data_IF_488451560747
#
_entry.id   IF_488451560747
#
_cell.length_a   1.000
_cell.length_b   1.000
_cell.length_c   1.000
_cell.angle_alpha   90.00
_cell.angle_beta   90.00
_cell.angle_gamma   90.00
#
_symmetry.space_group_name_H-M   'P 1'
#
loop_
_entity.id
_entity.type
_entity.pdbx_description
1 polymer ?
#
# COMPACT_ATOMS: atom_id res chain seq x y z
N UNK A 1 0.83 -40.29 30.85
CA UNK A 1 1.59 -38.80 30.21
C UNK A 1 0.57 -38.85 28.66
N UNK A 2 -0.75 -38.33 28.70
CA UNK A 2 -1.20 -38.26 27.40
C UNK A 2 -0.63 -38.50 25.89
N UNK A 3 -0.69 -39.59 25.17
CA UNK A 3 -0.41 -39.56 23.66
C UNK A 3 -1.46 -38.48 23.40
N UNK A 4 -1.17 -37.32 22.61
CA UNK A 4 -1.58 -36.85 21.83
C UNK A 4 -1.75 -37.09 20.40
N UNK A 5 -3.11 -38.12 20.53
CA UNK A 5 -3.43 -38.80 18.88
C UNK A 5 -4.01 -38.35 17.49
N UNK A 6 -2.64 -37.99 17.12
CA UNK A 6 -1.84 -37.83 15.71
C UNK A 6 -3.19 -37.54 15.03
N UNK A 7 -4.26 -39.12 14.93
CA UNK A 7 -4.59 -39.12 13.88
C UNK A 7 -6.29 -38.43 14.20
N UNK A 8 -6.05 -38.33 15.01
CA UNK A 8 -7.76 -37.39 15.40
C UNK A 8 -7.32 -35.61 14.76
N UNK A 9 -6.28 -35.39 14.89
CA UNK A 9 -5.65 -33.69 14.68
C UNK A 9 -5.86 -33.78 13.04
N UNK A 10 -5.36 -34.67 12.32
CA UNK A 10 -5.15 -34.80 10.72
C UNK A 10 -6.78 -34.80 10.34
N UNK A 11 -7.58 -35.38 10.88
CA UNK A 11 -8.95 -35.18 10.57
C UNK A 11 -9.79 -34.29 10.43
N UNK A 12 -9.44 -33.84 11.81
CA UNK A 12 -10.32 -32.28 12.48
C UNK A 12 -9.48 -31.16 11.42
N UNK A 13 -8.25 -31.08 11.51
CA UNK A 13 -7.66 -30.21 10.16
C UNK A 13 -8.32 -30.22 8.64
N UNK A 14 -8.44 -31.57 8.16
CA UNK A 14 -8.83 -31.85 7.24
C UNK A 14 -10.78 -31.64 7.26
N UNK A 15 -11.29 -31.27 7.66
CA UNK A 15 -13.02 -30.52 7.89
C UNK A 15 -13.17 -29.67 6.97
N UNK A 16 -14.01 -29.48 6.33
CA UNK A 16 -14.76 -28.52 5.53
C UNK A 16 -15.01 -26.95 6.43
N UNK A 17 -14.96 -27.44 7.71
CA UNK A 17 -15.08 -26.25 9.12
C UNK A 17 -13.72 -25.60 8.95
N UNK A 18 -12.77 -26.81 9.42
CA UNK A 18 -11.90 -26.25 9.74
C UNK A 18 -10.66 -25.46 8.27
N UNK A 19 -11.16 -25.92 7.24
CA UNK A 19 -10.79 -25.38 5.50
C UNK A 19 -11.17 -23.60 5.97
N UNK A 20 -12.58 -23.78 6.26
CA UNK A 20 -13.56 -22.40 5.52
C UNK A 20 -12.78 -21.09 6.96
N UNK A 21 -12.83 -21.64 8.19
CA UNK A 21 -12.13 -21.02 9.61
C UNK A 21 -10.66 -20.94 9.28
N UNK A 22 -9.68 -21.31 8.23
CA UNK A 22 -8.26 -21.06 8.32
C UNK A 22 -8.63 -20.13 6.88
N UNK A 23 -9.47 -20.48 6.16
CA UNK A 23 -9.68 -19.69 4.54
C UNK A 23 -10.25 -17.76 5.02
N UNK A 24 -11.27 -17.69 6.35
CA UNK A 24 -11.59 -16.87 6.80
C UNK A 24 -10.56 -16.07 7.94
N UNK A 25 -9.67 -16.54 8.37
CA UNK A 25 -8.80 -15.86 9.17
C UNK A 25 -7.14 -15.21 7.76
N UNK A 26 -7.37 -15.94 7.50
CA UNK A 26 -6.10 -15.76 6.21
C UNK A 26 -7.13 -14.20 5.42
N UNK A 27 -8.05 -14.48 4.79
CA UNK A 27 -8.74 -13.45 4.51
C UNK A 27 -8.64 -11.81 5.48
N UNK A 28 -9.21 -11.89 6.57
CA UNK A 28 -8.99 -10.82 7.44
C UNK A 28 -7.50 -10.44 8.05
N UNK A 29 -6.40 -11.53 8.28
CA UNK A 29 -5.22 -11.29 8.77
C UNK A 29 -4.23 -10.27 7.73
N UNK A 30 -4.25 -10.44 6.36
CA UNK A 30 -3.81 -9.90 5.34
C UNK A 30 -2.43 -10.41 5.37
N UNK A 31 -2.03 -11.88 5.31
CA UNK A 31 -1.79 -12.67 5.43
C UNK A 31 -1.57 -13.31 4.15
N UNK A 32 -0.89 -13.59 3.29
CA UNK A 32 -1.17 -14.25 1.73
C UNK A 32 -0.14 -15.31 1.93
N UNK A 33 -1.08 -16.73 1.25
CA UNK A 33 -0.50 -17.98 1.17
C UNK A 33 0.04 -18.51 -0.02
N UNK A 34 1.11 -18.93 -0.68
CA UNK A 34 1.21 -19.48 -1.88
C UNK A 34 1.22 -20.76 -1.86
N UNK A 35 0.92 -21.97 -2.52
CA UNK A 35 1.47 -22.96 -2.84
C UNK A 35 2.31 -23.11 -3.56
N UNK A 36 3.95 -23.16 -3.90
CA UNK A 36 4.47 -24.05 -4.77
C UNK A 36 4.83 -25.13 -5.54
N UNK A 37 4.94 -25.54 -6.57
CA UNK A 37 5.71 -26.80 -7.11
C UNK A 37 6.86 -26.84 -6.53
N UNK A 38 8.15 -28.36 -7.10
CA UNK A 38 9.39 -27.95 -6.68
C UNK A 38 10.18 -27.37 -7.83
N UNK A 39 9.12 -27.20 -8.50
CA UNK A 39 9.60 -26.11 -9.78
C UNK A 39 9.65 -24.88 -8.96
N UNK A 40 9.34 -24.52 -8.36
CA UNK A 40 9.07 -23.00 -7.79
C UNK A 40 7.82 -22.51 -9.03
N UNK A 41 7.13 -22.99 -9.28
CA UNK A 41 5.78 -22.58 -10.07
C UNK A 41 4.61 -22.70 -8.89
N UNK A 42 3.85 -21.38 -8.93
CA UNK A 42 2.89 -20.96 -8.15
C UNK A 42 1.90 -22.07 -8.89
N UNK A 43 1.19 -23.06 -7.84
CA UNK A 43 0.16 -23.49 -7.66
C UNK A 43 -1.03 -23.40 -7.45
N UNK A 44 -1.44 -22.27 -6.17
CA UNK A 44 -2.45 -21.72 -5.99
C UNK A 44 -1.48 -20.46 -5.06
N UNK A 45 -2.94 -19.40 -4.42
CA UNK A 45 -2.71 -18.69 -3.87
C UNK A 45 -3.69 -18.54 -3.04
N UNK A 46 -3.97 -17.90 -1.55
CA UNK A 46 -5.00 -17.91 -0.71
C UNK A 46 -4.70 -16.09 -1.46
N UNK A 47 -6.49 -15.41 -1.55
CA UNK A 47 -6.65 -14.16 -2.40
C UNK A 47 -6.47 -13.29 -0.88
N UNK A 48 -5.92 -11.94 -1.08
CA UNK A 48 -5.15 -11.51 -1.82
C UNK A 48 -3.92 -11.26 -1.50
N UNK A 49 -2.36 -11.35 -2.06
CA UNK A 49 -1.27 -11.22 -2.13
C UNK A 49 -1.07 -9.32 -2.20
N UNK A 50 -1.82 -8.70 -2.73
CA UNK A 50 -2.73 -7.15 -2.37
C UNK A 50 -3.73 -7.09 -3.94
N UNK A 51 -4.17 -6.30 -3.79
CA UNK A 51 -4.90 -5.84 -4.42
C UNK A 51 -4.02 -5.53 -5.57
N UNK A 52 -2.83 -5.00 -5.45
CA UNK A 52 -2.23 -4.36 -6.20
C UNK A 52 -1.46 -5.12 -6.92
N UNK A 53 -1.36 -6.24 -6.76
CA UNK A 53 -0.26 -7.16 -7.75
C UNK A 53 -0.62 -8.17 -8.29
N UNK A 54 -2.05 -8.57 -8.45
CA UNK A 54 -2.85 -9.35 -9.26
C UNK A 54 -4.20 -8.89 -9.83
N UNK A 55 -4.34 -8.64 -10.97
CA UNK A 55 -6.43 -8.65 -11.04
C UNK A 55 -7.55 -9.92 -11.12
N UNK A 56 -6.49 -10.75 -11.08
CA UNK A 56 -7.58 -12.17 -11.00
C UNK A 56 -6.37 -13.28 -9.81
N UNK A 57 -6.14 -13.89 -8.91
CA UNK A 57 -5.70 -15.24 -8.38
C UNK A 57 -4.75 -16.03 -9.54
N UNK A 58 -6.09 -16.45 -10.69
CA UNK A 58 -5.80 -16.96 -11.76
C UNK A 58 -4.42 -17.03 -12.28
N UNK A 59 -3.95 -15.42 -12.34
CA UNK A 59 -2.73 -15.02 -13.39
C UNK A 59 -1.51 -15.61 -13.04
N UNK A 60 -1.60 -15.90 -11.67
CA UNK A 60 -0.32 -16.16 -11.02
C UNK A 60 0.01 -17.61 -10.87
N UNK A 61 -1.01 -18.52 -10.86
CA UNK A 61 -0.97 -19.98 -11.48
C UNK A 61 0.09 -20.64 -12.74
N UNK A 62 0.55 -21.42 -12.53
CA UNK A 62 1.91 -21.87 -13.16
C UNK A 62 2.84 -21.01 -13.88
N UNK A 63 2.55 -19.92 -13.17
CA UNK A 63 3.99 -19.07 -13.51
C UNK A 63 5.08 -19.38 -12.16
N UNK A 64 6.66 -18.81 -12.93
CA UNK A 64 7.93 -18.84 -11.78
C UNK A 64 7.73 -17.79 -10.70
N UNK A 65 8.05 -18.56 -9.30
CA UNK A 65 8.33 -17.66 -8.36
C UNK A 65 9.24 -16.11 -8.76
N UNK A 66 10.38 -16.77 -9.66
CA UNK A 66 11.29 -15.42 -10.00
C UNK A 66 10.70 -14.48 -10.84
N UNK A 67 9.70 -14.68 -11.61
CA UNK A 67 8.67 -13.66 -12.63
C UNK A 67 7.89 -12.46 -11.87
N UNK A 68 7.64 -13.13 -10.09
CA UNK A 68 7.67 -12.10 -9.59
C UNK A 68 7.97 -11.64 -8.33
N UNK A 69 9.67 -11.55 -8.84
CA UNK A 69 10.69 -10.92 -7.43
C UNK A 69 10.96 -9.90 -8.13
N UNK A 70 11.51 -8.94 -7.46
CA UNK A 70 12.62 -7.59 -7.64
C UNK A 70 13.66 -8.29 -8.13
N UNK A 71 14.27 -7.36 -9.18
CA UNK A 71 15.82 -7.99 -9.71
C UNK A 71 16.81 -7.90 -8.67
N UNK A 72 16.42 -6.91 -7.67
CA UNK A 72 18.06 -7.51 -6.66
C UNK A 72 17.64 -8.41 -6.17
N UNK A 73 16.67 -9.18 -5.76
CA UNK A 73 16.73 -10.09 -4.84
C UNK A 73 16.88 -11.62 -5.44
N UNK A 74 16.03 -11.78 -6.47
CA UNK A 74 16.06 -12.95 -7.55
C UNK A 74 17.16 -14.01 -7.18
N UNK A 75 18.54 -13.20 -7.55
CA UNK A 75 19.56 -14.32 -6.86
C UNK A 75 19.43 -14.94 -6.38
N UNK A 76 19.68 -14.26 -4.69
CA UNK A 76 19.35 -14.48 -3.35
C UNK A 76 18.30 -15.33 -3.14
N UNK A 77 17.11 -14.98 -3.32
CA UNK A 77 16.09 -15.95 -3.08
C UNK A 77 15.67 -17.46 -3.60
N UNK A 78 16.44 -17.21 -4.98
CA UNK A 78 16.21 -18.36 -5.71
C UNK A 78 17.01 -19.48 -4.98
N UNK A 79 18.28 -18.75 -4.34
CA UNK A 79 19.38 -19.78 -3.98
C UNK A 79 18.73 -20.33 -2.49
N UNK A 80 17.98 -19.16 -1.62
CA UNK A 80 17.31 -19.96 -0.76
C UNK A 80 16.23 -20.77 -0.55
N UNK A 81 15.27 -20.79 -1.74
CA UNK A 81 14.17 -21.99 -2.34
C UNK A 81 14.80 -23.46 -2.72
N UNK A 82 15.85 -23.17 -3.81
CA UNK A 82 16.68 -24.12 -4.15
C UNK A 82 17.22 -25.32 -2.79
N UNK A 83 17.79 -24.75 -2.07
CA UNK A 83 17.97 -25.25 -0.74
C UNK A 83 16.79 -25.48 0.28
N UNK A 84 15.70 -25.50 -0.11
CA UNK A 84 14.18 -25.80 0.67
C UNK A 84 14.29 -26.61 -0.13
N UNK A 85 13.89 -26.89 -1.27
CA UNK A 85 13.21 -28.28 -2.76
C UNK A 85 14.64 -28.67 -2.50
N UNK A 86 15.86 -29.13 -2.26
CA UNK A 86 17.15 -29.77 -2.24
C UNK A 86 17.55 -31.14 -0.82
N UNK A 87 16.02 -30.29 0.00
CA UNK A 87 16.14 -30.78 1.62
C UNK A 87 17.44 -30.20 2.25
N UNK A 88 17.91 -29.21 2.07
CA UNK A 88 19.59 -29.17 2.58
C UNK A 88 18.67 -27.66 3.89
N UNK A 89 17.39 -27.52 3.77
CA UNK A 89 16.77 -26.10 4.74
C UNK A 89 15.18 -27.18 5.52
N UNK A 90 15.03 -27.53 6.53
CA UNK A 90 13.58 -28.08 7.08
C UNK A 90 12.61 -26.60 7.02
N UNK A 91 13.21 -24.95 6.63
CA UNK A 91 12.78 -24.26 6.59
C UNK A 91 13.33 -22.54 6.29
N UNK A 92 12.96 -21.84 5.99
CA UNK A 92 12.89 -20.24 5.62
C UNK A 92 12.03 -19.59 6.65
N UNK A 93 12.94 -18.92 7.31
CA UNK A 93 11.73 -17.49 8.17
C UNK A 93 11.98 -16.43 8.43
N UNK A 94 11.38 -15.79 8.41
CA UNK A 94 11.70 -14.27 8.27
C UNK A 94 12.74 -13.52 6.83
N UNK A 95 12.65 -14.03 6.04
CA UNK A 95 13.63 -13.40 5.05
C UNK A 95 12.69 -12.26 4.44
N UNK A 96 13.62 -11.36 4.23
CA UNK A 96 13.18 -9.75 3.53
C UNK A 96 12.84 -10.61 2.34
N UNK A 97 11.77 -10.12 1.34
CA UNK A 97 11.57 -10.58 -0.20
C UNK A 97 10.87 -9.16 -0.23
N UNK A 98 11.34 -9.15 -1.55
CA UNK A 98 10.65 -7.68 -2.40
C UNK A 98 9.63 -8.37 -4.01
N UNK A 99 8.83 -8.29 -3.78
CA UNK A 99 7.81 -8.41 -5.03
C UNK A 99 7.80 -7.40 -6.00
N UNK A 100 7.71 -7.67 -7.50
CA UNK A 100 7.56 -6.91 -8.81
C UNK A 100 6.53 -7.44 -9.39
N UNK A 101 5.01 -6.61 -9.47
CA UNK A 101 4.26 -7.55 -9.81
C UNK A 101 3.32 -6.75 -10.71
N UNK A 102 3.27 -6.30 -12.41
CA UNK A 102 3.15 -5.49 -13.06
C UNK A 102 3.26 -3.59 -12.52
N UNK A 103 4.87 -3.88 -12.25
CA UNK A 103 5.29 -2.57 -12.23
C UNK A 103 4.80 -2.00 -10.65
N UNK A 104 4.14 -2.78 -9.42
CA UNK A 104 4.15 -2.24 -7.84
C UNK A 104 5.63 -3.43 -7.71
N UNK A 105 5.37 -2.27 -6.53
CA UNK A 105 6.97 -3.83 -5.72
C UNK A 105 6.29 -3.21 -4.43
N UNK A 106 6.40 -4.49 -3.78
CA UNK A 106 5.64 -4.78 -2.41
C UNK A 106 6.88 -5.50 -1.53
N UNK A 107 7.45 -5.06 -0.46
CA UNK A 107 8.50 -5.30 0.32
C UNK A 107 7.33 -6.29 1.34
N UNK A 108 8.20 -7.48 1.93
CA UNK A 108 7.50 -8.14 3.16
C UNK A 108 8.61 -9.34 3.71
N UNK A 109 7.62 -10.15 4.71
CA UNK A 109 8.82 -10.74 5.17
C UNK A 109 8.07 -12.62 4.74
N UNK A 110 8.68 -13.44 4.03
CA UNK A 110 8.41 -14.58 3.56
C UNK A 110 8.96 -16.00 4.41
N UNK A 111 8.12 -16.60 4.97
CA UNK A 111 8.35 -18.07 5.73
C UNK A 111 7.96 -19.10 4.85
N UNK A 112 8.48 -20.10 4.42
CA UNK A 112 8.83 -20.89 3.68
C UNK A 112 9.17 -22.17 4.28
N UNK A 113 8.45 -23.32 4.15
CA UNK A 113 8.33 -24.74 4.54
C UNK A 113 8.26 -25.65 3.22
N UNK A 114 8.88 -27.00 2.79
CA UNK A 114 8.64 -27.55 2.10
C UNK A 114 7.75 -28.83 2.73
N UNK A 115 7.11 -29.52 2.17
CA UNK A 115 6.10 -30.28 2.35
C UNK A 115 6.69 -31.58 1.66
N UNK A 116 7.13 -32.63 2.02
CA UNK A 116 7.41 -33.67 1.80
C UNK A 116 6.34 -34.96 1.56
N UNK A 117 6.62 -36.09 0.28
CA UNK A 117 5.53 -36.67 0.29
C UNK A 117 6.45 -38.45 0.91
N UNK A 118 5.63 -39.16 0.80
CA UNK A 118 6.20 -40.31 1.17
C UNK A 118 8.02 -41.07 0.97
N UNK A 119 8.14 -40.74 -0.39
CA UNK A 119 9.04 -40.86 -1.22
C UNK A 119 10.33 -39.97 -0.24
N UNK A 120 10.08 -39.50 0.54
CA UNK A 120 10.97 -38.24 1.53
C UNK A 120 11.87 -36.92 0.58
N UNK A 121 10.50 -36.82 -0.40
CA UNK A 121 11.08 -36.15 -1.47
C UNK A 121 10.36 -34.74 -1.19
N UNK A 122 10.26 -33.37 -1.48
CA UNK A 122 9.37 -32.28 -1.78
C UNK A 122 8.44 -32.28 -2.91
N UNK A 123 7.29 -32.41 -2.35
CA UNK A 123 6.11 -32.16 -3.26
C UNK A 123 5.87 -30.84 -3.59
N UNK A 124 6.12 -30.29 -2.46
CA UNK A 124 5.69 -28.72 -2.59
C UNK A 124 6.15 -28.13 -1.32
N UNK A 125 6.08 -26.60 -1.53
CA UNK A 125 6.82 -25.58 -0.50
C UNK A 125 5.45 -24.74 -0.22
N UNK A 126 5.20 -24.87 0.61
CA UNK A 126 3.71 -23.73 1.58
C UNK A 126 4.75 -22.22 1.78
N UNK A 127 4.13 -21.29 1.39
CA UNK A 127 4.96 -20.36 1.42
C UNK A 127 4.18 -19.19 1.54
N UNK A 128 4.13 -18.84 3.41
CA UNK A 128 3.82 -17.98 3.74
C UNK A 128 3.76 -16.29 3.54
N UNK A 129 3.53 -15.07 2.99
CA UNK A 129 4.03 -13.85 2.97
C UNK A 129 3.16 -12.83 3.65
N UNK A 130 4.20 -11.99 4.83
CA UNK A 130 3.52 -11.19 5.07
C UNK A 130 4.03 -10.21 4.74
N UNK A 131 3.13 -9.19 3.86
CA UNK A 131 3.82 -7.79 3.56
C UNK A 131 4.06 -6.82 5.02
N UNK A 132 5.20 -6.24 4.53
CA UNK A 132 5.84 -4.93 5.06
C UNK A 132 4.14 -3.98 4.68
N UNK A 133 3.51 -3.60 5.76
CA UNK A 133 3.14 -2.56 5.17
C UNK A 133 4.22 -1.22 6.16
N UNK A 134 4.41 -0.82 4.95
CA UNK A 134 5.11 0.33 4.83
C UNK A 134 4.07 0.95 5.47
N UNK A 135 4.55 2.33 6.24
CA UNK A 135 4.16 3.60 6.94
C UNK A 135 3.79 4.33 4.87
N UNK A 136 4.39 4.26 4.07
CA UNK A 136 3.71 4.13 2.75
C UNK A 136 2.34 3.75 1.88
N UNK A 137 2.46 2.49 2.70
CA UNK A 137 0.94 1.30 2.13
C UNK A 137 -0.47 1.82 3.06
N UNK A 138 -0.13 2.52 4.33
CA UNK A 138 -0.93 3.15 5.02
C UNK A 138 -1.35 4.27 4.65
N UNK A 139 -0.50 5.25 4.13
CA UNK A 139 -0.22 6.06 3.33
C UNK A 139 -0.45 6.18 2.00
N UNK A 140 -0.63 5.15 1.38
CA UNK A 140 -2.02 4.95 0.05
C UNK A 140 -2.68 4.34 0.56
N UNK A 141 -3.66 3.90 1.29
CA UNK A 141 -4.62 3.99 1.72
C UNK A 141 -5.30 4.99 2.20
N UNK A 142 -4.83 5.78 3.07
CA UNK A 142 -4.91 7.08 3.14
C UNK A 142 -4.76 8.23 2.42
N UNK A 143 -4.32 7.25 0.95
CA UNK A 143 -4.55 8.53 -0.12
C UNK A 143 -5.77 8.84 -1.08
N UNK A 144 -6.71 8.43 -0.66
CA UNK A 144 -7.87 8.68 -0.20
C UNK A 144 -8.84 10.04 0.59
N UNK A 145 -7.75 10.59 2.01
CA UNK A 145 -8.22 11.22 3.11
C UNK A 145 -7.06 12.68 2.66
N UNK A 146 -6.05 12.17 2.02
CA UNK A 146 -5.61 14.08 2.02
C UNK A 146 -5.54 14.34 0.60
N UNK A 147 -7.13 15.45 1.33
CA UNK A 147 -7.61 16.44 -0.12
C UNK A 147 -6.57 17.76 0.50
N UNK A 148 -5.39 17.91 -0.26
CA UNK A 148 -4.40 18.62 -0.15
C UNK A 148 -5.26 20.20 -0.83
N UNK A 149 -4.96 21.35 -0.49
CA UNK A 149 -5.37 22.56 -1.06
C UNK A 149 -5.26 22.50 -2.00
N UNK A 150 -5.55 23.39 -3.30
CA UNK A 150 -4.90 23.41 -4.71
C UNK A 150 -3.48 24.46 -4.43
N UNK A 151 -3.57 25.24 -3.53
CA UNK A 151 -2.22 26.50 -3.34
C UNK A 151 -1.26 25.28 -2.98
N UNK A 152 -1.45 24.24 -1.32
CA UNK A 152 -0.23 23.33 -1.15
C UNK A 152 0.30 22.04 -1.95
N UNK A 153 -0.49 21.70 -3.26
CA UNK A 153 -0.67 21.01 -4.19
C UNK A 153 0.81 21.75 -4.93
N UNK A 154 0.18 22.87 -5.25
CA UNK A 154 1.49 23.34 -6.17
C UNK A 154 2.27 23.86 -5.58
N UNK A 155 2.36 24.04 -4.47
CA UNK A 155 3.73 24.36 -3.52
C UNK A 155 4.47 22.94 -3.51
N UNK A 156 3.69 21.87 -3.24
CA UNK A 156 4.29 20.78 -2.92
C UNK A 156 5.08 19.99 -4.60
N UNK A 157 3.94 20.87 -5.60
CA UNK A 157 4.81 20.23 -6.58
C UNK A 157 6.09 20.98 -7.12
N UNK A 158 6.68 22.15 -7.33
CA UNK A 158 7.44 23.12 -6.91
C UNK A 158 8.42 22.21 -5.73
N UNK A 159 8.02 22.08 -5.15
CA UNK A 159 8.99 21.62 -3.90
C UNK A 159 9.73 19.98 -4.37
N UNK A 160 8.96 19.02 -4.96
CA UNK A 160 9.38 17.98 -5.66
C UNK A 160 10.19 18.47 -7.23
N UNK A 161 9.90 19.12 -7.49
CA UNK A 161 10.85 19.92 -9.00
C UNK A 161 11.92 20.56 -8.50
N UNK A 162 12.49 20.88 -6.97
CA UNK A 162 13.35 21.47 -6.78
C UNK A 162 13.58 22.64 -6.76
N UNK A 163 12.60 23.70 -7.00
CA UNK A 163 12.50 24.99 -7.08
C UNK A 163 12.66 25.83 -5.70
N UNK A 164 13.76 26.66 -5.47
CA UNK A 164 13.77 27.07 -4.38
C UNK A 164 12.65 28.07 -3.96
N UNK A 165 12.63 28.90 -2.57
CA UNK A 165 11.20 29.42 -2.26
C UNK A 165 11.09 30.61 -3.16
N UNK A 166 12.15 31.48 -3.15
CA UNK A 166 12.03 32.41 -4.28
C UNK A 166 11.23 32.23 -5.66
N UNK A 167 11.96 30.89 -6.34
CA UNK A 167 10.89 30.92 -7.55
C UNK A 167 9.39 30.45 -7.27
N UNK A 168 9.10 29.78 -6.48
CA UNK A 168 8.12 29.44 -6.11
C UNK A 168 6.80 30.95 -5.97
N UNK A 169 7.38 31.42 -5.07
CA UNK A 169 7.18 32.87 -4.74
C UNK A 169 6.95 33.66 -5.61
N UNK A 170 7.49 33.45 -7.12
CA UNK A 170 7.64 34.28 -8.00
C UNK A 170 6.50 33.45 -9.02
N UNK A 171 6.37 32.33 -8.83
CA UNK A 171 5.84 31.62 -9.87
C UNK A 171 4.11 31.19 -9.63
N UNK A 172 4.14 31.68 -8.02
CA UNK A 172 2.75 31.26 -7.40
C UNK A 172 1.94 32.77 -6.83
N UNK A 173 2.79 33.86 -7.06
CA UNK A 173 2.68 35.18 -6.90
C UNK A 173 1.88 35.52 -5.57
N UNK A 174 3.03 34.68 -4.65
CA UNK A 174 3.01 34.60 -2.96
C UNK A 174 4.14 35.16 -2.60
N UNK A 175 4.61 35.95 -1.44
CA UNK A 175 5.40 36.56 -0.83
C UNK A 175 6.19 35.49 -0.36
N UNK A 176 7.97 35.40 -0.23
CA UNK A 176 8.70 34.59 0.16
C UNK A 176 8.06 33.75 1.52
N UNK A 177 7.87 34.28 2.39
CA UNK A 177 7.16 34.50 3.77
C UNK A 177 6.15 33.28 3.85
N UNK A 178 4.98 33.67 2.87
CA UNK A 178 3.68 32.86 2.56
C UNK A 178 4.27 31.60 2.27
N UNK A 179 5.53 31.33 1.37
CA UNK A 179 5.79 29.80 0.70
C UNK A 179 6.27 29.57 1.68
N UNK A 180 7.26 29.48 3.18
CA UNK A 180 7.93 29.14 3.79
C UNK A 180 6.54 28.47 4.96
N UNK A 181 5.53 29.46 4.67
CA UNK A 181 4.41 28.91 5.72
C UNK A 181 4.07 28.11 4.87
N UNK A 182 3.59 27.93 3.65
CA UNK A 182 2.99 26.60 3.06
C UNK A 182 4.02 25.17 3.36
N UNK A 183 5.05 25.50 3.22
CA UNK A 183 5.84 24.32 3.59
C UNK A 183 6.14 23.79 4.45
N UNK A 184 6.07 24.57 5.28
CA UNK A 184 5.98 24.48 7.07
C UNK A 184 4.58 23.66 7.69
N UNK A 185 3.47 23.67 7.07
CA UNK A 185 2.24 23.59 7.03
C UNK A 185 2.57 22.06 6.55
N UNK A 186 2.95 22.21 5.06
CA UNK A 186 3.44 20.64 4.60
C UNK A 186 4.08 19.49 5.26
N UNK A 187 5.45 20.24 5.90
CA UNK A 187 6.06 19.39 6.69
C UNK A 187 5.50 18.53 8.16
N UNK A 188 5.09 19.39 8.47
CA UNK A 188 4.21 18.87 9.82
C UNK A 188 2.72 17.83 8.99
N UNK A 189 2.16 18.42 7.81
CA UNK A 189 0.90 17.08 7.51
C UNK A 189 1.59 16.04 7.43
N UNK A 190 2.86 16.36 6.66
CA UNK A 190 3.75 14.57 6.23
C UNK A 190 4.78 13.99 7.68
N UNK A 191 4.65 15.03 8.63
CA UNK A 191 5.59 14.64 9.47
C UNK A 191 6.98 14.17 8.81
N UNK A 192 7.56 15.54 8.84
CA UNK A 192 8.68 14.94 8.35
C UNK A 192 9.39 16.11 8.51
N UNK A 193 10.76 16.06 8.81
CA UNK A 193 12.04 17.39 9.26
C UNK A 193 11.99 18.19 8.16
N UNK A 194 12.61 18.07 6.61
CA UNK A 194 12.91 19.15 5.88
C UNK A 194 12.16 18.81 4.60
N UNK A 195 12.64 19.93 3.82
CA UNK A 195 11.95 20.10 2.47
C UNK A 195 12.37 18.79 1.52
N UNK A 196 13.26 18.29 1.75
CA UNK A 196 14.01 17.33 0.89
C UNK A 196 13.44 16.00 1.17
N UNK A 197 12.97 15.60 2.43
CA UNK A 197 12.39 14.76 3.61
C UNK A 197 10.85 14.79 2.69
N UNK A 198 10.43 16.16 2.90
CA UNK A 198 8.59 15.98 2.09
C UNK A 198 8.97 15.57 0.49
N UNK A 199 9.81 16.04 -0.27
CA UNK A 199 9.58 15.64 -1.68
C UNK A 199 9.87 13.99 -1.78
N UNK A 200 11.14 13.77 -0.73
CA UNK A 200 10.97 12.13 -0.87
C UNK A 200 9.59 11.28 -0.36
N UNK A 201 8.89 11.50 0.72
CA UNK A 201 7.89 11.69 1.31
C UNK A 201 6.58 11.38 0.44
N UNK A 202 6.42 12.66 -0.72
CA UNK A 202 5.91 12.59 -1.26
C UNK A 202 5.64 11.60 -2.79
N UNK A 203 6.57 11.27 -3.27
CA UNK A 203 7.32 10.47 -4.08
C UNK A 203 6.99 9.04 -3.73
N UNK A 204 7.65 8.38 -2.48
CA UNK A 204 6.97 7.33 -1.91
C UNK A 204 5.70 7.06 -1.41
N UNK A 205 4.97 8.13 -1.37
CA UNK A 205 3.36 7.85 -1.10
C UNK A 205 2.54 7.82 -2.20
N UNK A 206 3.44 8.16 -3.79
CA UNK A 206 2.74 8.19 -5.05
C UNK A 206 1.35 9.02 -5.21
N UNK A 207 2.07 10.62 -4.35
CA UNK A 207 0.89 11.41 -4.80
C UNK A 207 1.46 12.29 -6.03
N UNK A 208 2.28 11.85 -6.97
CA UNK A 208 2.67 12.30 -8.21
C UNK A 208 2.43 11.61 -9.64
N UNK A 209 2.08 12.14 -10.78
CA UNK A 209 1.38 11.09 -11.93
C UNK A 209 2.87 10.99 -12.32
N UNK A 210 2.79 9.46 -12.85
CA UNK A 210 3.57 8.63 -13.28
C UNK A 210 4.10 9.06 -14.72
N UNK A 211 5.53 9.04 -14.83
CA UNK A 211 6.24 9.46 -16.01
C UNK A 211 6.37 10.86 -16.25
N UNK A 212 5.52 11.89 -15.79
CA UNK A 212 5.26 13.15 -16.04
C UNK A 212 6.51 14.22 -15.21
N UNK A 213 7.08 15.13 -16.16
CA UNK A 213 8.24 16.10 -15.41
C UNK A 213 8.02 17.25 -16.10
N UNK A 214 8.06 18.51 -14.76
CA UNK A 214 7.89 18.52 -13.69
C UNK A 214 6.77 17.49 -13.13
N UNK A 215 7.22 17.49 -11.45
CA UNK A 215 6.13 16.01 -11.01
C UNK A 215 4.89 16.97 -11.18
N UNK A 216 3.46 16.27 -11.17
CA UNK A 216 2.38 16.56 -11.19
C UNK A 216 1.19 15.86 -10.11
N UNK A 217 1.01 16.55 -8.99
CA UNK A 217 0.14 16.27 -7.86
C UNK A 217 -1.04 15.48 -8.63
N UNK A 218 -1.40 13.84 -8.23
CA UNK A 218 -2.83 13.14 -8.55
C UNK A 218 -3.97 14.32 -8.62
N UNK A 219 -5.30 14.80 -9.19
CA UNK A 219 -6.49 14.85 -8.98
C UNK A 219 -6.90 14.87 -7.70
N UNK A 220 -6.82 13.04 -7.42
CA UNK A 220 -7.70 12.29 -6.40
C UNK A 220 -6.76 13.23 -5.37
N UNK A 221 -5.87 13.86 -4.99
CA UNK A 221 -5.20 14.20 -4.40
C UNK A 221 -5.50 15.49 -3.74
N UNK A 222 -5.90 16.35 -4.67
CA UNK A 222 -6.71 17.94 -4.24
C UNK A 222 -8.13 17.95 -4.02
N UNK A 223 -8.36 18.66 -2.99
CA UNK A 223 -9.30 19.02 -2.64
C UNK A 223 -10.28 19.95 -3.55
N UNK A 224 -11.30 18.93 -4.19
CA UNK A 224 -13.00 19.74 -5.07
C UNK A 224 -13.13 20.54 -4.08
N UNK A 225 -12.81 22.52 -4.12
CA UNK A 225 -14.03 22.74 -3.90
C UNK A 225 -15.50 23.38 -4.18
N UNK A 226 -15.80 22.19 -4.37
CA UNK A 226 -17.23 22.01 -4.73
C UNK A 226 -18.39 22.65 -3.56
N UNK A 227 -18.30 23.07 -2.75
CA UNK A 227 -19.19 23.62 -1.88
C UNK A 227 -19.66 24.64 -1.14
N UNK A 228 -19.52 25.76 -2.19
CA UNK A 228 -19.60 27.12 -2.09
C UNK A 228 -20.35 27.72 -3.04
N UNK A 229 -21.10 27.00 -3.64
CA UNK A 229 -21.71 28.05 -4.22
C UNK A 229 -23.87 27.69 -4.99
N UNK A 230 -24.20 26.46 -3.90
CA UNK A 230 -25.59 26.53 -4.22
C UNK A 230 -26.59 26.72 -3.26
N UNK A 231 -26.66 27.50 -2.11
CA UNK A 231 -27.45 28.14 -1.38
C UNK A 231 -27.89 29.79 -0.99
N UNK A 232 -27.87 30.39 -2.04
CA UNK A 232 -27.72 31.56 -2.01
C UNK A 232 -28.49 32.53 -2.78
N UNK A 233 -29.40 31.81 -3.66
CA UNK A 233 -30.07 33.13 -4.75
C UNK A 233 -31.77 32.38 -4.15
N UNK A 234 -32.36 32.96 -3.30
CA UNK A 234 -33.89 32.92 -3.08
C UNK A 234 -33.86 34.11 -2.44
N UNK A 235 -33.65 35.12 -3.67
CA UNK A 235 -34.60 36.70 -3.69
C UNK A 235 -35.94 36.73 -3.16
N UNK A 236 -36.00 37.75 -2.07
CA UNK A 236 -36.90 38.48 -1.50
C UNK A 236 -36.85 39.74 -0.44
N UNK A 237 -37.17 40.54 -1.22
CA UNK A 237 -36.86 41.80 -0.99
C UNK A 237 -37.97 42.98 -0.37
N UNK A 238 -37.70 43.06 1.47
CA UNK A 238 -38.63 44.43 1.90
C UNK A 238 -39.96 44.13 2.44
N UNK A 239 -40.07 44.64 3.35
CA UNK A 239 -39.93 46.14 3.89
C UNK A 239 -39.84 46.25 5.73
N UNK A 240 -38.98 47.23 5.79
CA UNK A 240 -38.98 47.98 7.03
C UNK A 240 -40.03 47.96 7.78
N UNK A 241 -40.38 47.67 9.08
CA UNK A 241 -40.98 47.91 9.97
C UNK A 241 -41.01 49.25 10.75
N UNK A 242 -41.22 50.40 11.06
CA UNK A 242 -41.40 51.12 11.51
C UNK A 242 -41.32 51.29 13.16
N UNK A 243 -40.73 51.04 13.93
CA UNK A 243 -40.86 51.28 15.58
C UNK A 243 -42.40 52.72 15.72
N UNK A 244 -43.49 52.52 16.86
CA UNK A 244 -43.84 53.33 17.74
C UNK A 244 -43.25 53.58 18.96
N UNK A 245 -43.05 54.81 19.07
CA UNK A 245 -42.65 54.89 20.49
C UNK A 245 -44.35 55.37 21.19
N UNK A 246 -44.82 54.69 22.36
CA UNK A 246 -45.51 55.48 23.16
C UNK A 246 -45.69 54.97 24.68
N UNK A 247 -45.50 55.72 25.71
CA UNK A 247 -45.48 54.79 27.16
C UNK A 247 -45.10 55.78 28.10
N UNK A 248 -46.48 56.70 28.46
CA UNK A 248 -46.56 57.93 29.45
C UNK A 248 -46.45 57.63 31.02
#
# INVERSE_FOLDING_TARGET
MQEIDSSRYDAEIGSEKYRDALRSFFEHSGIALAVLDPNLRVRSVSSPLMPRCARRPDELRGRELVEFLHPSVRRQTLRQFGRLVQGHRSRLVGHSLVLSVHGTTVSGRVTAFPVTGDAGRVEMIVVQFMPETTADDRAARDGSRWKLAPLSAKVLEGVAAGDPTVRLAAKLFLSRQGIEYHVGMLLRQFDVPNRTALAAKAYSMGLFSLGAWPPRVLPDCIRSDQQTAETGCGGGGRPRSQRPTSGR
#
